data_IF_025895425317
#
_entry.id   IF_025895425317
#
_cell.length_a   1.000
_cell.length_b   1.000
_cell.length_c   1.000
_cell.angle_alpha   90.00
_cell.angle_beta   90.00
_cell.angle_gamma   90.00
#
_symmetry.space_group_name_H-M   'P 1'
#
loop_
_entity.id
_entity.type
_entity.pdbx_description
1 polymer ?
#
# COMPACT_ATOMS: atom_id res chain seq x y z
N UNK A 1 -52.74 -1.75 41.65
CA UNK A 1 -53.86 -1.15 41.26
C UNK A 1 -54.03 -1.34 40.26
N UNK A 2 -54.53 -2.57 39.63
CA UNK A 2 -56.18 -2.56 38.71
C UNK A 2 -56.13 -1.50 37.84
N UNK A 3 -56.62 -2.38 36.57
CA UNK A 3 -56.98 -3.09 36.31
C UNK A 3 -56.82 -3.47 34.25
N UNK A 4 -56.47 -4.22 33.72
CA UNK A 4 -57.47 -5.10 32.93
C UNK A 4 -58.42 -5.27 32.05
N UNK A 5 -58.30 -5.36 30.55
CA UNK A 5 -58.78 -6.43 29.84
C UNK A 5 -59.69 -5.23 29.10
N UNK A 6 -59.88 -5.36 27.57
CA UNK A 6 -60.70 -5.63 27.12
C UNK A 6 -60.58 -6.54 25.59
N UNK A 7 -60.33 -7.66 25.39
CA UNK A 7 -60.42 -7.91 23.61
C UNK A 7 -62.17 -8.34 23.57
N UNK A 8 -62.67 -7.99 22.77
CA UNK A 8 -63.29 -9.17 21.88
C UNK A 8 -63.18 -9.40 20.25
N UNK A 9 -62.57 -10.17 19.86
CA UNK A 9 -63.44 -11.74 19.05
C UNK A 9 -64.15 -10.97 17.80
N UNK A 10 -63.68 -11.14 16.52
CA UNK A 10 -64.32 -12.00 15.42
C UNK A 10 -65.27 -11.02 14.83
N UNK A 11 -65.26 -11.14 13.60
CA UNK A 11 -66.50 -11.27 12.05
C UNK A 11 -65.90 -11.18 10.85
N UNK A 12 -66.29 -12.70 10.52
CA UNK A 12 -65.72 -13.09 9.45
C UNK A 12 -66.76 -12.36 8.56
N UNK A 13 -66.16 -12.03 7.04
CA UNK A 13 -67.00 -12.00 5.78
C UNK A 13 -65.89 -11.69 3.96
N UNK A 14 -65.84 -12.50 3.92
CA UNK A 14 -65.56 -12.84 2.60
C UNK A 14 -66.48 -12.45 1.45
N UNK A 15 -65.40 -11.73 0.45
CA UNK A 15 -65.98 -11.58 -1.14
C UNK A 15 -64.74 -11.53 -1.71
N UNK A 16 -64.52 -11.53 -2.91
CA UNK A 16 -63.78 -11.58 -3.74
C UNK A 16 -63.73 -10.25 -4.73
N UNK A 17 -62.72 -10.28 -5.35
CA UNK A 17 -62.55 -9.73 -6.55
C UNK A 17 -61.84 -8.17 -6.68
N UNK A 18 -60.25 -8.16 -6.91
CA UNK A 18 -60.09 -7.37 -8.23
C UNK A 18 -58.59 -7.80 -8.38
N UNK A 19 -57.96 -8.62 -8.93
CA UNK A 19 -56.18 -8.69 -9.46
C UNK A 19 -55.72 -7.13 -10.20
N UNK A 20 -54.69 -6.45 -9.29
CA UNK A 20 -53.84 -5.60 -10.25
C UNK A 20 -52.80 -6.49 -9.55
N UNK A 21 -52.07 -7.05 -10.21
CA UNK A 21 -50.46 -8.04 -10.12
C UNK A 21 -49.49 -6.72 -10.32
N UNK A 22 -49.51 -6.43 -8.89
CA UNK A 22 -48.39 -5.72 -8.29
C UNK A 22 -47.07 -7.19 -8.52
N UNK A 23 -46.54 -7.62 -9.30
CA UNK A 23 -45.15 -7.99 -9.82
C UNK A 23 -44.28 -7.46 -8.56
N UNK A 24 -44.18 -8.12 -7.33
CA UNK A 24 -42.62 -8.11 -6.32
C UNK A 24 -41.68 -8.17 -7.04
N UNK A 25 -41.10 -7.50 -7.70
CA UNK A 25 -40.02 -7.31 -8.02
C UNK A 25 -39.22 -8.01 -6.87
N UNK A 26 -38.28 -9.12 -7.34
CA UNK A 26 -37.58 -9.11 -6.43
C UNK A 26 -36.58 -8.03 -5.80
N UNK A 27 -36.63 -7.64 -4.52
CA UNK A 27 -35.64 -6.71 -3.95
C UNK A 27 -34.51 -7.76 -4.66
N UNK A 28 -33.48 -6.87 -5.28
CA UNK A 28 -31.97 -7.32 -5.67
C UNK A 28 -31.51 -6.65 -4.29
N UNK A 29 -31.32 -7.21 -3.60
CA UNK A 29 -30.28 -7.13 -2.35
C UNK A 29 -29.12 -6.51 -3.11
N UNK A 30 -28.94 -4.97 -2.28
CA UNK A 30 -27.26 -5.09 -3.24
C UNK A 30 -26.84 -6.00 -2.58
N UNK A 31 -25.23 -6.54 -3.35
CA UNK A 31 -24.78 -7.35 -3.39
C UNK A 31 -23.78 -7.02 -2.14
N UNK A 32 -23.91 -7.64 -0.90
CA UNK A 32 -22.94 -7.59 0.48
C UNK A 32 -21.77 -7.09 -0.41
N UNK A 33 -21.38 -5.97 -0.12
CA UNK A 33 -19.75 -5.38 -0.28
C UNK A 33 -18.84 -7.37 -0.02
N UNK A 34 -18.30 -6.96 -1.42
CA UNK A 34 -17.58 -7.97 -1.54
C UNK A 34 -16.66 -8.37 -0.09
N UNK A 35 -16.87 -9.60 0.50
CA UNK A 35 -16.22 -9.48 2.28
C UNK A 35 -14.71 -10.08 2.03
N UNK A 36 -13.93 -9.06 1.50
CA UNK A 36 -12.21 -9.24 1.75
C UNK A 36 -11.59 -9.69 2.37
N UNK A 37 -10.93 -10.74 2.17
CA UNK A 37 -10.11 -11.63 3.42
C UNK A 37 -9.29 -9.97 3.48
N UNK A 38 -8.75 -10.78 4.60
CA UNK A 38 -7.50 -9.90 5.29
C UNK A 38 -6.03 -9.78 3.97
N UNK A 39 -5.90 -10.85 3.65
CA UNK A 39 -4.58 -11.12 2.54
C UNK A 39 -5.25 -10.42 1.22
N UNK A 40 -6.14 -10.69 0.76
CA UNK A 40 -6.88 -9.63 -0.26
C UNK A 40 -7.03 -8.64 -0.18
N UNK A 41 -7.25 -7.90 0.90
CA UNK A 41 -7.08 -6.43 1.14
C UNK A 41 -5.59 -5.65 1.44
N UNK A 42 -4.80 -6.59 2.34
CA UNK A 42 -3.10 -5.82 1.81
C UNK A 42 -2.46 -6.07 0.99
N UNK A 43 -3.28 -7.36 -0.29
CA UNK A 43 -2.93 -7.41 -1.56
C UNK A 43 -3.12 -6.13 -2.00
N UNK A 44 -4.07 -5.16 -1.94
CA UNK A 44 -4.42 -3.99 -2.59
C UNK A 44 -4.01 -2.68 -1.91
N UNK A 45 -3.52 -2.45 -0.56
CA UNK A 45 -2.66 -2.22 0.21
C UNK A 45 -1.17 -1.49 -0.29
N UNK A 46 -0.70 -3.24 -0.66
CA UNK A 46 0.80 -3.22 -1.60
C UNK A 46 0.67 -2.54 -2.80
N UNK A 47 -0.25 -3.04 -3.42
CA UNK A 47 -0.75 -2.53 -4.91
C UNK A 47 -0.66 -0.91 -4.92
N UNK A 48 -1.01 -0.37 -4.02
CA UNK A 48 -1.21 1.53 -3.59
C UNK A 48 0.18 1.86 -3.46
N UNK A 49 0.72 1.04 -2.59
CA UNK A 49 2.20 1.30 -2.01
C UNK A 49 3.13 1.80 -3.25
N UNK A 50 2.89 0.54 -3.58
CA UNK A 50 4.54 0.39 -4.48
C UNK A 50 4.24 0.55 -6.22
N UNK A 51 2.73 0.23 -6.56
CA UNK A 51 2.94 0.00 -7.85
C UNK A 51 1.82 1.24 -8.37
N UNK A 52 1.43 2.08 -7.59
CA UNK A 52 0.84 3.44 -7.65
C UNK A 52 -0.35 3.00 -8.60
N UNK A 53 -1.30 1.74 -8.01
CA UNK A 53 -2.07 1.38 -8.68
C UNK A 53 -3.76 1.73 -8.72
N UNK A 54 -3.83 2.91 -9.88
CA UNK A 54 -4.90 3.64 -9.48
C UNK A 54 -6.58 2.58 -9.46
N UNK A 55 -6.73 0.85 -9.74
CA UNK A 55 -7.56 0.29 -9.91
C UNK A 55 -7.43 -0.38 -8.65
N UNK A 56 -6.52 -0.34 -7.45
CA UNK A 56 -6.60 -0.92 -6.66
C UNK A 56 -6.52 -0.25 -5.47
N UNK A 57 -6.26 1.20 -6.03
CA UNK A 57 -6.65 2.40 -5.24
C UNK A 57 -8.55 2.81 -4.74
N UNK A 58 -9.04 2.84 -6.49
CA UNK A 58 -10.65 2.37 -6.38
C UNK A 58 -11.20 1.42 -5.64
N UNK A 59 -10.95 -0.30 -5.96
CA UNK A 59 -11.19 -1.23 -5.25
C UNK A 59 -11.24 -0.82 -3.53
N UNK A 60 -10.27 -0.14 -3.39
CA UNK A 60 -9.83 -0.38 -1.53
C UNK A 60 -10.58 0.62 -1.10
N UNK A 61 -10.89 2.12 -1.54
CA UNK A 61 -12.15 2.82 -1.60
C UNK A 61 -13.57 2.36 -1.48
N UNK A 62 -14.01 1.25 -2.42
CA UNK A 62 -15.32 1.33 -2.44
C UNK A 62 -15.40 0.11 -1.02
N UNK A 63 -14.15 -0.67 -1.18
CA UNK A 63 -13.86 -1.83 -0.02
C UNK A 63 -14.47 -0.78 1.58
N UNK A 64 -14.01 0.83 1.49
CA UNK A 64 -13.69 1.78 2.36
C UNK A 64 -14.66 2.25 2.97
N UNK A 65 -15.38 2.53 1.85
CA UNK A 65 -16.69 3.88 2.02
C UNK A 65 -17.76 3.13 3.26
N UNK A 66 -17.93 2.25 4.02
CA UNK A 66 -18.41 1.78 4.92
C UNK A 66 -18.52 2.77 6.52
N UNK A 67 -16.67 2.36 6.39
CA UNK A 67 -15.94 2.89 7.09
C UNK A 67 -15.78 4.52 7.13
N UNK A 68 -16.26 5.07 6.45
CA UNK A 68 -15.83 6.68 5.56
C UNK A 68 -16.98 7.18 5.55
N UNK A 69 -18.68 7.05 6.02
CA UNK A 69 -19.55 7.75 5.35
C UNK A 69 -20.07 7.85 3.92
N UNK A 70 -19.25 6.68 3.53
CA UNK A 70 -19.51 6.67 1.74
C UNK A 70 -18.21 7.87 0.95
N UNK A 71 -17.44 8.14 1.72
CA UNK A 71 -16.61 8.79 1.38
C UNK A 71 -15.34 7.99 0.66
N UNK A 72 -14.77 8.45 -0.26
CA UNK A 72 -12.93 7.82 -0.34
C UNK A 72 -11.83 8.17 0.66
N UNK A 73 -11.62 6.46 1.15
CA UNK A 73 -10.58 7.17 2.21
C UNK A 73 -9.41 7.61 1.35
N UNK A 74 -9.07 7.11 0.48
CA UNK A 74 -7.79 7.77 -0.33
C UNK A 74 -7.97 8.22 -1.78
N UNK A 75 -7.12 9.40 -1.81
CA UNK A 75 -6.86 10.04 -2.74
C UNK A 75 -6.45 9.54 -4.31
N UNK A 76 -7.45 9.41 -5.14
CA UNK A 76 -7.55 8.34 -6.32
C UNK A 76 -6.60 9.54 -7.35
N UNK A 77 -6.88 11.11 -7.60
CA UNK A 77 -6.08 12.00 -8.00
C UNK A 77 -4.72 11.71 -7.98
N UNK A 78 -4.42 12.30 -6.47
CA UNK A 78 -2.78 11.98 -5.80
C UNK A 78 -2.06 10.52 -6.47
N UNK A 79 -2.49 9.66 -6.41
CA UNK A 79 -2.30 8.19 -6.88
C UNK A 79 -2.16 8.56 -8.65
N UNK A 80 -3.33 9.16 -9.51
CA UNK A 80 -3.15 9.20 -10.75
C UNK A 80 -1.94 10.38 -11.21
N UNK A 81 -2.17 11.39 -10.11
CA UNK A 81 -0.36 11.97 -10.25
C UNK A 81 0.74 11.76 -9.88
N UNK A 82 0.99 11.00 -9.04
CA UNK A 82 2.15 10.42 -8.53
C UNK A 82 3.50 10.69 -8.85
N UNK A 83 3.36 9.82 -10.83
CA UNK A 83 4.36 9.90 -11.43
C UNK A 83 5.17 11.23 -11.90
N UNK A 84 4.30 12.28 -11.90
CA UNK A 84 4.53 14.04 -12.22
C UNK A 84 5.24 14.32 -10.80
N UNK A 85 4.51 13.80 -9.73
CA UNK A 85 4.94 14.38 -8.48
C UNK A 85 6.36 13.85 -8.12
N UNK A 86 6.66 12.41 -8.34
CA UNK A 86 7.62 11.66 -8.13
C UNK A 86 9.19 12.94 -8.87
N UNK A 87 8.81 13.29 -10.34
CA UNK A 87 9.98 13.75 -10.61
C UNK A 87 10.42 15.15 -10.08
N UNK A 88 9.33 15.79 -9.50
CA UNK A 88 9.61 16.73 -8.71
C UNK A 88 10.42 17.07 -7.07
N UNK A 89 10.31 15.39 -6.35
CA UNK A 89 10.37 15.11 -5.74
C UNK A 89 11.83 15.03 -5.45
N UNK A 90 12.07 14.12 -6.51
CA UNK A 90 13.78 13.31 -7.02
C UNK A 90 14.72 14.69 -7.41
N UNK A 91 14.10 15.76 -7.94
CA UNK A 91 15.17 17.31 -8.20
C UNK A 91 14.85 17.67 -6.88
N UNK A 92 14.33 17.85 -5.78
CA UNK A 92 14.48 18.08 -4.80
C UNK A 92 15.22 17.57 -3.91
N UNK A 93 14.88 15.96 -3.62
CA UNK A 93 16.01 15.52 -2.87
C UNK A 93 17.60 15.74 -3.61
N UNK A 94 17.49 15.47 -4.88
CA UNK A 94 19.01 15.49 -5.53
C UNK A 94 19.71 16.71 -5.41
N UNK A 95 18.96 18.09 -5.42
CA UNK A 95 19.57 19.10 -5.01
C UNK A 95 19.92 19.11 -3.50
N UNK A 96 19.17 18.42 -2.40
CA UNK A 96 19.34 18.78 -1.30
C UNK A 96 20.72 17.74 -1.24
N UNK A 97 20.67 16.19 -1.36
CA UNK A 97 21.76 15.12 -1.42
C UNK A 97 23.38 16.51 -2.37
N UNK A 98 23.13 17.27 -3.16
CA UNK A 98 24.24 17.80 -4.23
C UNK A 98 25.21 18.81 -3.04
N UNK A 99 23.98 19.63 -2.48
CA UNK A 99 24.81 20.55 -1.31
C UNK A 99 25.18 19.97 0.01
N UNK A 100 25.24 18.51 0.30
CA UNK A 100 25.74 17.55 1.03
C UNK A 100 27.22 17.01 0.72
N UNK A 101 27.88 17.20 -0.45
CA UNK A 101 28.91 17.05 -1.42
C UNK A 101 29.72 17.75 -2.15
N UNK A 102 30.34 18.76 -1.33
CA UNK A 102 31.35 19.97 -1.67
C UNK A 102 32.14 20.02 -2.79
N UNK A 103 32.77 18.72 -2.90
CA UNK A 103 33.68 18.17 -4.13
C UNK A 103 32.69 17.91 -5.55
N UNK A 104 31.56 17.34 -5.24
CA UNK A 104 31.06 16.77 -6.28
C UNK A 104 30.62 18.33 -7.16
N UNK A 105 30.71 18.29 -9.08
CA UNK A 105 30.28 19.05 -9.35
C UNK A 105 28.32 18.92 -9.98
N UNK A 106 27.62 19.57 -9.12
CA UNK A 106 26.29 19.40 -9.44
C UNK A 106 25.53 19.51 -11.02
N UNK A 107 26.68 20.54 -11.56
CA UNK A 107 25.91 20.49 -13.12
C UNK A 107 26.13 19.53 -13.79
N UNK A 108 27.40 18.21 -13.33
CA UNK A 108 27.44 17.32 -14.01
C UNK A 108 27.06 15.77 -13.30
N UNK A 109 26.61 15.80 -11.97
CA UNK A 109 26.24 15.05 -11.79
C UNK A 109 24.61 14.44 -11.22
N UNK A 110 24.27 15.81 -10.95
CA UNK A 110 22.80 16.04 -10.61
C UNK A 110 21.65 15.45 -11.54
N UNK A 111 22.06 15.20 -13.00
CA UNK A 111 20.89 14.20 -13.91
C UNK A 111 21.16 12.73 -13.40
N UNK A 112 22.45 12.27 -13.16
CA UNK A 112 22.97 11.18 -13.07
C UNK A 112 21.97 10.49 -11.68
N UNK A 113 22.27 11.17 -10.87
CA UNK A 113 21.70 10.90 -9.28
C UNK A 113 19.97 10.79 -9.29
N UNK A 114 19.24 11.66 -10.32
CA UNK A 114 17.73 11.70 -10.35
C UNK A 114 17.72 10.28 -11.00
N UNK A 115 18.41 9.97 -12.43
CA UNK A 115 18.14 8.81 -12.54
C UNK A 115 18.60 7.78 -12.19
N UNK A 116 19.32 7.33 -10.74
CA UNK A 116 20.40 6.49 -10.20
C UNK A 116 18.21 6.27 -8.77
N UNK A 117 18.16 7.32 -8.57
CA UNK A 117 16.83 7.24 -7.63
C UNK A 117 15.84 7.02 -8.75
N UNK A 118 15.36 7.18 -9.57
CA UNK A 118 14.32 6.61 -10.49
C UNK A 118 14.36 5.00 -11.11
N UNK A 119 15.51 4.34 -10.95
CA UNK A 119 16.32 3.20 -11.30
C UNK A 119 15.26 2.72 -10.10
N UNK A 120 16.07 3.41 -8.98
CA UNK A 120 15.42 2.27 -8.04
C UNK A 120 14.22 2.29 -7.30
N UNK A 121 13.27 3.23 -8.19
CA UNK A 121 11.78 3.88 -7.53
C UNK A 121 11.30 2.90 -8.51
N UNK A 122 11.25 2.44 -9.50
CA UNK A 122 11.19 1.20 -10.51
C UNK A 122 11.24 0.38 -9.94
N UNK A 123 12.69 0.08 -9.70
CA UNK A 123 12.49 -1.60 -9.08
C UNK A 123 11.80 -2.09 -8.02
N UNK A 124 11.33 -0.99 -7.03
CA UNK A 124 10.58 -1.24 -6.08
C UNK A 124 9.57 -1.49 -6.78
N UNK A 125 8.74 -0.43 -8.15
CA UNK A 125 7.54 -0.77 -8.27
C UNK A 125 7.04 -1.74 -8.89
N UNK A 126 8.19 -2.55 -9.62
CA UNK A 126 7.90 -3.41 -10.22
C UNK A 126 8.11 -4.79 -9.00
N UNK A 127 8.18 -4.52 -8.18
CA UNK A 127 8.02 -6.20 -6.88
C UNK A 127 6.63 -6.65 -7.14
N UNK A 128 6.85 -8.01 -6.94
CA UNK A 128 5.87 -8.88 -7.19
C UNK A 128 5.66 -9.60 -5.93
N UNK A 129 4.43 -8.95 -5.30
CA UNK A 129 4.26 -9.58 -3.44
C UNK A 129 3.12 -10.33 -3.44
N UNK A 130 2.74 -11.06 -2.64
CA UNK A 130 1.45 -12.18 -2.46
C UNK A 130 1.22 -11.88 -1.18
N UNK A 131 -0.27 -12.19 -0.20
CA UNK A 131 -0.28 -12.87 1.15
C UNK A 131 0.47 -14.61 1.20
N UNK A 132 0.53 -14.45 2.34
CA UNK A 132 0.71 -15.99 2.37
C UNK A 132 -0.12 -16.27 3.55
N UNK A 133 -0.33 -15.87 4.90
CA UNK A 133 -1.03 -16.28 5.86
C UNK A 133 -1.76 -14.68 6.53
N UNK A 134 -3.28 -15.37 6.95
CA UNK A 134 -3.55 -14.21 8.05
C UNK A 134 -3.92 -14.91 9.63
N UNK A 135 -3.87 -14.26 10.70
CA UNK A 135 -3.81 -14.78 11.93
C UNK A 135 -4.76 -13.34 12.52
N UNK A 136 -6.36 -13.58 13.22
CA UNK A 136 -7.14 -12.59 14.12
C UNK A 136 -6.42 -12.56 15.50
N UNK A 137 -6.91 -11.27 16.25
CA UNK A 137 -6.78 -11.61 17.76
C UNK A 137 -7.75 -10.13 18.19
N UNK A 138 -7.92 -10.41 18.99
CA UNK A 138 -9.16 -9.06 19.47
C UNK A 138 -8.04 -7.62 19.75
N UNK A 139 -8.10 -6.41 19.72
CA UNK A 139 -7.49 -5.43 20.02
C UNK A 139 -7.24 -5.14 21.56
N UNK A 140 -5.76 -5.31 21.85
CA UNK A 140 -5.87 -5.16 23.00
C UNK A 140 -5.97 -3.88 23.95
N UNK A 141 -6.02 -2.97 22.92
CA UNK A 141 -6.00 -1.38 23.50
C UNK A 141 -7.40 -0.44 22.96
N UNK A 142 -8.08 -0.74 22.27
CA UNK A 142 -9.50 -0.63 21.77
C UNK A 142 -10.13 -1.74 21.41
N UNK A 143 -11.43 -1.46 22.55
CA UNK A 143 -12.27 -2.64 23.15
C UNK A 143 -13.36 -2.62 21.57
N UNK A 144 -13.43 -3.90 21.58
CA UNK A 144 -14.37 -4.20 20.56
C UNK A 144 -13.75 -3.95 19.05
N UNK A 145 -12.80 -4.08 19.05
CA UNK A 145 -11.63 -4.09 17.59
C UNK A 145 -10.72 -5.48 17.51
N UNK A 146 -10.65 -5.78 16.25
CA UNK A 146 -10.11 -6.84 15.88
C UNK A 146 -8.49 -6.24 15.23
N UNK A 147 -7.44 -7.35 15.59
CA UNK A 147 -6.09 -7.19 14.54
C UNK A 147 -5.89 -8.40 13.76
N UNK A 148 -6.11 -8.58 12.48
CA UNK A 148 -5.09 -9.22 11.46
C UNK A 148 -4.18 -8.80 10.76
N UNK A 149 -3.02 -9.86 11.49
CA UNK A 149 -1.82 -9.95 11.44
C UNK A 149 -1.48 -10.35 10.00
N UNK A 150 -1.40 -9.66 8.70
CA UNK A 150 -0.94 -10.50 7.75
C UNK A 150 0.41 -10.56 7.01
N UNK A 151 0.74 -11.97 6.90
CA UNK A 151 2.45 -12.19 6.17
C UNK A 151 1.67 -12.24 4.87
N UNK A 152 3.37 -11.91 4.17
CA UNK A 152 3.51 -11.40 2.98
C UNK A 152 4.79 -11.79 2.28
N UNK A 153 5.29 -12.03 0.98
CA UNK A 153 6.18 -11.76 0.89
C UNK A 153 6.13 -11.16 -0.60
N UNK A 154 7.39 -10.66 -1.36
CA UNK A 154 7.77 -9.93 -2.27
C UNK A 154 9.01 -10.61 -3.44
N UNK A 155 8.71 -11.24 -4.40
CA UNK A 155 10.29 -11.22 -4.95
C UNK A 155 10.33 -9.64 -5.94
N UNK A 156 11.88 -9.70 -5.64
CA UNK A 156 12.41 -8.56 -5.62
C UNK A 156 13.79 -8.83 -6.44
N UNK A 157 14.33 -7.58 -7.58
CA UNK A 157 15.83 -7.58 -7.79
C UNK A 157 16.39 -7.60 -6.64
N UNK A 158 17.98 -7.98 -7.02
CA UNK A 158 18.97 -8.19 -5.95
C UNK A 158 20.25 -7.83 -6.89
N UNK A 159 20.70 -6.09 -6.53
CA UNK A 159 20.98 -5.98 -6.75
C UNK A 159 22.78 -5.60 -6.16
N UNK A 160 22.61 -5.92 -5.13
CA UNK A 160 23.46 -5.96 -3.86
C UNK A 160 23.40 -4.37 -3.02
N UNK A 161 24.70 -4.05 -3.08
CA UNK A 161 25.01 -3.04 -2.29
C UNK A 161 24.28 -1.81 -2.78
N UNK A 162 23.08 -0.90 -1.89
CA UNK A 162 22.91 0.18 -2.39
C UNK A 162 23.69 1.50 -2.79
N UNK A 163 23.40 2.88 -3.59
CA UNK A 163 24.28 3.94 -3.67
C UNK A 163 25.24 4.54 -2.47
N UNK A 164 23.81 4.54 -1.39
CA UNK A 164 24.60 5.23 -0.11
C UNK A 164 26.13 4.41 0.25
N UNK A 165 25.96 2.97 0.17
CA UNK A 165 27.00 2.08 0.68
C UNK A 165 27.64 1.66 -0.23
N UNK A 166 27.80 1.60 -1.50
CA UNK A 166 28.69 2.30 -2.43
C UNK A 166 29.57 3.36 -2.76
N UNK A 167 28.70 4.71 -2.27
CA UNK A 167 29.47 6.08 -1.65
C UNK A 167 30.56 5.96 -0.34
N UNK A 168 30.09 5.55 0.47
CA UNK A 168 30.84 5.23 2.04
C UNK A 168 31.62 4.33 1.79
N UNK A 169 32.31 3.43 0.67
CA UNK A 169 33.49 2.65 0.53
C UNK A 169 34.37 3.42 -0.61
N UNK A 170 33.91 4.77 -0.71
CA UNK A 170 35.03 5.79 -1.41
C UNK A 170 35.12 6.76 -0.12
N UNK A 171 34.76 6.99 0.79
CA UNK A 171 35.41 7.64 2.25
C UNK A 171 34.21 8.55 1.85
N UNK A 172 34.34 9.57 3.24
CA UNK A 172 33.65 10.62 3.82
C UNK A 172 32.87 11.72 2.83
N UNK A 173 31.96 11.69 2.77
CA UNK A 173 30.96 12.68 1.47
C UNK A 173 32.07 13.88 1.43
N UNK A 174 32.87 14.59 2.52
CA UNK A 174 33.81 15.94 2.13
C UNK A 174 35.40 15.32 0.94
N UNK A 175 35.55 14.16 0.75
CA UNK A 175 36.56 13.88 0.16
C UNK A 175 35.75 13.44 -1.34
N UNK A 176 34.26 12.99 -2.25
CA UNK A 176 33.91 11.93 -3.26
C UNK A 176 34.19 13.42 -4.16
N UNK A 177 35.09 12.98 -5.21
CA UNK A 177 34.92 13.78 -6.09
C UNK A 177 33.51 13.60 -7.41
N UNK A 178 33.57 14.58 -8.26
CA UNK A 178 32.50 14.38 -9.40
C UNK A 178 32.47 12.80 -9.96
N UNK A 179 34.32 12.30 -10.21
CA UNK A 179 34.70 11.15 -11.04
C UNK A 179 34.34 10.04 -10.39
N UNK A 180 34.28 10.14 -8.89
CA UNK A 180 34.15 8.90 -8.31
C UNK A 180 32.45 9.20 -8.37
N UNK A 181 31.61 9.64 -7.75
CA UNK A 181 30.33 9.76 -7.76
C UNK A 181 29.97 9.74 -8.80
N UNK A 182 30.08 10.07 -10.34
CA UNK A 182 29.49 9.44 -11.42
C UNK A 182 30.17 7.58 -11.67
N UNK A 183 30.51 7.86 -11.11
CA UNK A 183 31.55 6.00 -11.15
C UNK A 183 30.73 4.90 -10.16
N UNK A 184 30.03 5.86 -9.26
CA UNK A 184 29.50 4.51 -8.53
C UNK A 184 27.98 4.68 -9.00
N UNK A 185 27.59 6.03 -9.01
CA UNK A 185 26.22 6.27 -9.79
C UNK A 185 25.92 5.21 -11.13
N UNK A 186 26.64 5.00 -12.02
CA UNK A 186 27.05 4.33 -12.99
C UNK A 186 26.88 2.75 -12.63
N UNK A 187 27.63 2.14 -11.70
CA UNK A 187 27.72 0.97 -11.00
C UNK A 187 26.44 0.64 -10.14
N UNK A 188 25.87 1.46 -9.76
CA UNK A 188 24.72 1.02 -9.09
C UNK A 188 23.47 1.14 -9.82
N UNK A 189 23.27 1.65 -10.73
CA UNK A 189 22.28 1.71 -12.25
C UNK A 189 22.64 0.17 -12.66
N UNK A 190 24.09 0.08 -13.11
CA UNK A 190 23.92 -1.51 -13.96
C UNK A 190 23.73 -2.73 -12.96
N UNK A 191 23.56 -2.64 -11.85
CA UNK A 191 23.61 -3.38 -10.73
C UNK A 191 22.10 -3.70 -10.99
N UNK A 192 21.35 -3.02 -11.53
CA UNK A 192 19.74 -3.58 -11.42
C UNK A 192 19.98 -4.15 -12.81
N UNK A 193 20.47 -4.00 -14.05
CA UNK A 193 20.65 -5.04 -15.26
C UNK A 193 20.73 -6.40 -15.08
N UNK A 194 22.02 -6.39 -14.39
CA UNK A 194 22.40 -7.66 -14.26
C UNK A 194 21.74 -8.68 -12.62
N UNK A 195 21.36 -7.68 -12.18
CA UNK A 195 20.46 -8.31 -10.62
C UNK A 195 19.67 -9.72 -11.23
N UNK A 196 19.86 -10.87 -10.53
CA UNK A 196 19.49 -12.00 -9.82
C UNK A 196 18.40 -11.29 -9.02
N UNK A 197 17.16 -12.65 -8.40
CA UNK A 197 16.03 -11.93 -7.83
C UNK A 197 16.22 -12.81 -6.47
N UNK A 198 15.70 -11.90 -5.41
CA UNK A 198 15.49 -12.70 -3.99
C UNK A 198 13.70 -12.50 -3.88
N UNK A 199 13.58 -13.60 -2.46
CA UNK A 199 12.01 -13.32 -2.06
C UNK A 199 12.56 -12.68 -0.37
N UNK A 200 12.00 -11.66 -0.30
CA UNK A 200 11.56 -11.12 1.12
C UNK A 200 10.49 -11.34 1.78
N UNK A 201 10.34 -11.11 2.67
CA UNK A 201 9.34 -11.25 3.87
C UNK A 201 8.87 -9.82 4.61
N UNK A 202 7.26 -9.40 4.98
CA UNK A 202 6.77 -8.67 5.48
C UNK A 202 5.23 -9.32 6.25
N UNK A 203 5.39 -8.42 7.58
CA UNK A 203 4.10 -8.36 8.01
C UNK A 203 2.74 -7.36 8.05
N UNK A 204 2.31 -6.77 7.66
CA UNK A 204 1.26 -5.83 7.71
C UNK A 204 -0.25 -6.28 8.76
N UNK A 205 -0.52 -5.27 10.20
CA UNK A 205 -1.97 -5.30 10.46
C UNK A 205 -2.69 -4.75 10.56
N UNK A 206 -3.72 -5.14 9.85
CA UNK A 206 -5.04 -4.61 9.37
C UNK A 206 -5.74 -4.68 10.94
N UNK A 207 -6.33 -3.16 11.11
CA UNK A 207 -7.70 -3.52 12.17
C UNK A 207 -9.01 -3.34 11.03
N UNK A 208 -10.01 -3.23 12.36
CA UNK A 208 -11.23 -3.56 12.03
C UNK A 208 -12.10 -3.40 13.12
N UNK A 209 -13.34 -2.69 13.34
CA UNK A 209 -14.35 -2.07 13.85
C UNK A 209 -15.26 -2.86 14.48
N UNK A 210 -15.00 -4.42 14.48
CA UNK A 210 -16.24 -6.03 14.54
C UNK A 210 -15.99 -6.29 13.46
N UNK A 211 -17.01 -7.41 13.41
CA UNK A 211 -17.20 -8.59 12.45
C UNK A 211 -18.36 -7.79 10.69
N UNK A 212 -17.29 -8.29 9.84
CA UNK A 212 -18.06 -7.85 8.83
C UNK A 212 -18.15 -6.68 8.62
N UNK A 213 -17.15 -5.73 9.32
CA UNK A 213 -16.90 -3.93 9.21
C UNK A 213 -14.98 -4.05 7.89
N UNK A 214 -15.16 -3.34 7.15
CA UNK A 214 -13.79 -3.04 6.51
C UNK A 214 -12.31 -3.33 7.45
N UNK A 215 -11.76 -3.73 6.80
CA UNK A 215 -10.10 -3.66 7.38
C UNK A 215 -9.34 -2.40 6.77
N UNK A 216 -9.07 -1.31 7.58
CA UNK A 216 -7.90 -0.42 7.25
C UNK A 216 -6.43 -0.88 8.07
N UNK A 217 -5.50 0.10 7.36
CA UNK A 217 -4.41 0.22 8.10
C UNK A 217 -3.94 1.61 7.53
N UNK A 218 -3.20 2.10 9.30
CA UNK A 218 -2.53 3.66 9.12
C UNK A 218 -0.74 3.50 8.60
N UNK A 219 -0.20 2.08 8.10
CA UNK A 219 1.30 2.00 8.10
C UNK A 219 1.18 1.12 6.61
N UNK A 220 0.94 1.26 5.91
CA UNK A 220 0.84 0.17 4.06
C UNK A 220 1.70 0.61 3.64
N UNK A 221 2.31 2.25 3.64
CA UNK A 221 4.04 2.73 3.17
C UNK A 221 5.19 1.79 3.70
N UNK A 222 4.74 1.46 4.84
CA UNK A 222 5.46 0.25 4.97
C UNK A 222 6.28 -0.91 4.30
N UNK A 223 5.48 -1.33 3.65
CA UNK A 223 5.95 -2.33 2.78
C UNK A 223 6.98 -1.94 1.85
N UNK A 224 6.90 -0.14 1.52
CA UNK A 224 8.61 0.28 0.85
C UNK A 224 9.65 -0.18 1.43
N UNK A 225 9.66 0.33 2.58
CA UNK A 225 10.81 0.00 3.42
C UNK A 225 11.43 -1.89 3.64
N UNK A 226 10.21 -2.62 3.34
CA UNK A 226 10.92 -3.95 3.35
C UNK A 226 11.04 -4.11 1.69
N UNK A 227 10.38 -3.52 1.13
CA UNK A 227 10.87 -3.95 -0.22
C UNK A 227 12.58 -3.36 -0.92
N UNK A 228 12.83 -2.19 -0.24
CA UNK A 228 14.06 -1.17 -0.38
C UNK A 228 14.90 -2.05 0.41
N UNK A 229 14.87 -1.87 1.92
CA UNK A 229 15.97 -2.82 2.43
C UNK A 229 16.52 -4.57 2.10
N UNK A 230 14.89 -5.19 1.47
CA UNK A 230 15.03 -6.32 0.99
C UNK A 230 15.72 -6.42 -0.34
N UNK A 231 15.96 -5.18 -1.17
CA UNK A 231 16.26 -5.08 -2.13
C UNK A 231 17.92 -5.07 -2.38
N UNK A 232 18.60 -4.18 -1.34
CA UNK A 232 19.83 -3.49 -1.74
C UNK A 232 20.39 -4.62 -0.43
N UNK A 233 21.36 -5.12 -0.09
CA UNK A 233 22.24 -5.56 0.58
C UNK A 233 22.98 -4.54 1.47
N UNK A 234 22.34 -4.32 2.72
CA UNK A 234 23.77 -4.19 3.60
C UNK A 234 24.58 -5.00 3.87
N UNK A 235 25.86 -4.72 4.03
CA UNK A 235 27.06 -5.90 4.21
C UNK A 235 26.75 -6.51 5.67
N UNK A 236 26.07 -7.30 5.66
CA UNK A 236 26.36 -8.26 7.35
C UNK A 236 27.50 -8.23 7.82
N UNK A 237 27.28 -7.46 8.67
CA UNK A 237 28.82 -7.98 9.44
C UNK A 237 29.34 -9.07 9.44
N UNK A 238 30.91 -9.21 8.64
CA UNK A 238 31.29 -10.20 9.09
C UNK A 238 31.99 -9.96 10.58
#
# INVERSE_FOLDING_TARGET
>A
MLRHWIRPTALAAALCSAAIGLSAAPAFAAPAATALTPEQVVELYIRVALNQDVAATKTLNEYLKPAYNGEDALDVQAVTDAPANLDKQLEEIATGLMQALPKVDPKQAKAGLIAAMKRQNQATGSAKCRSLSSSERANDVAEGQRIAEVRYECVVPAPGAGLQELLADQGPPASLTTEVFLAQLDKFQHSFDTAGTRTVQGTMDLYGEGKGKPWFTGNFSSVIDVVNNGMLTQKSGE
#
